data_IF_950597633151
#
_entry.id   IF_950597633151
#
_cell.length_a   1.000
_cell.length_b   1.000
_cell.length_c   1.000
_cell.angle_alpha   90.00
_cell.angle_beta   90.00
_cell.angle_gamma   90.00
#
_symmetry.space_group_name_H-M   'P 1'
#
loop_
_entity.id
_entity.type
_entity.pdbx_description
1 polymer ?
#
# COMPACT_ATOMS: atom_id res chain seq x y z
N UNK A 1 8.25 -21.69 25.69
CA UNK A 1 9.38 -20.75 24.80
C UNK A 1 7.50 -20.05 24.55
N UNK A 2 7.47 -18.84 24.70
CA UNK A 2 6.83 -18.03 24.64
C UNK A 2 6.30 -17.68 23.86
N UNK A 3 4.99 -17.45 23.59
CA UNK A 3 3.54 -17.29 22.28
C UNK A 3 3.86 -16.18 21.51
N UNK A 4 3.81 -16.48 20.14
CA UNK A 4 3.64 -15.32 19.14
C UNK A 4 2.57 -14.93 19.38
N UNK A 5 2.72 -13.70 19.67
CA UNK A 5 1.92 -12.49 20.07
C UNK A 5 0.92 -12.47 18.83
N UNK A 6 0.09 -12.80 18.68
CA UNK A 6 -1.47 -12.29 17.78
C UNK A 6 -1.42 -10.95 17.84
N UNK A 7 -1.77 -10.04 16.20
CA UNK A 7 -2.09 -9.08 16.22
C UNK A 7 -1.17 -7.66 16.34
N UNK A 8 -0.08 -7.46 15.46
CA UNK A 8 0.71 -6.81 15.27
C UNK A 8 -0.05 -5.66 14.74
N UNK A 9 -0.36 -4.58 15.89
CA UNK A 9 -1.34 -3.07 15.85
C UNK A 9 -2.73 -3.27 14.65
N UNK A 10 -3.29 -3.39 15.14
CA UNK A 10 -4.97 -2.78 14.50
C UNK A 10 -4.81 -1.11 15.28
N UNK A 11 -3.86 -0.66 14.72
CA UNK A 11 -4.63 0.51 14.45
C UNK A 11 -5.04 0.79 13.39
N UNK A 12 -6.43 1.15 12.94
CA UNK A 12 -7.46 1.07 11.58
C UNK A 12 -6.64 2.08 10.58
N UNK A 13 -6.13 1.52 9.96
CA UNK A 13 -5.83 2.53 8.58
C UNK A 13 -5.09 2.06 7.55
N UNK A 14 -5.55 0.63 7.42
CA UNK A 14 -5.76 0.05 5.73
C UNK A 14 -5.25 1.06 4.80
N UNK A 15 -3.95 1.71 4.08
CA UNK A 15 -3.70 1.71 2.84
C UNK A 15 -4.15 1.08 1.84
N UNK A 16 -4.43 1.01 1.19
CA UNK A 16 -5.50 0.62 -0.04
C UNK A 16 -4.49 -0.66 -0.68
N UNK A 17 -3.41 -0.73 -0.36
CA UNK A 17 -2.51 -2.00 -1.17
C UNK A 17 -2.54 -3.09 0.06
N UNK A 18 -3.66 -3.99 0.30
CA UNK A 18 -3.41 -4.49 0.98
C UNK A 18 -2.35 -6.21 1.31
N UNK A 19 -1.84 -6.53 2.05
CA UNK A 19 -0.85 -6.85 2.82
C UNK A 19 -1.03 -7.95 3.07
N UNK A 20 -1.00 -9.23 2.17
CA UNK A 20 -1.61 -10.86 1.55
C UNK A 20 -0.42 -11.26 2.19
N UNK A 21 -0.79 -12.40 3.06
CA UNK A 21 -0.01 -13.79 3.20
C UNK A 21 -0.16 -14.43 1.63
N UNK A 22 1.46 -14.80 1.51
CA UNK A 22 1.19 -15.81 0.08
C UNK A 22 0.50 -16.59 -0.20
N UNK A 23 -0.52 -16.26 -1.37
CA UNK A 23 -1.49 -17.13 -1.81
C UNK A 23 -0.21 -17.94 -2.76
N UNK A 24 -0.61 -18.88 -2.76
CA UNK A 24 0.19 -19.69 -4.20
C UNK A 24 -0.86 -19.86 -5.67
N UNK A 25 -0.65 -19.20 -6.55
CA UNK A 25 -1.20 -19.52 -7.99
C UNK A 25 -1.07 -20.60 -8.17
N UNK A 26 -2.21 -21.67 -8.38
CA UNK A 26 -2.82 -22.77 -9.13
C UNK A 26 -2.80 -22.06 -10.97
N UNK A 27 -2.67 -22.94 -11.64
CA UNK A 27 -2.15 -22.34 -13.00
C UNK A 27 -3.85 -22.15 -13.26
N UNK A 28 -3.81 -20.90 -14.45
CA UNK A 28 -5.00 -20.71 -15.30
C UNK A 28 -4.74 -21.26 -16.60
N UNK A 29 -5.79 -22.13 -16.95
CA UNK A 29 -6.01 -22.29 -18.41
C UNK A 29 -6.37 -21.54 -19.50
N UNK A 30 -6.00 -21.47 -20.18
CA UNK A 30 -6.04 -20.43 -21.83
C UNK A 30 -7.65 -20.68 -22.01
N UNK A 31 -7.81 -19.81 -22.80
CA UNK A 31 -9.12 -19.77 -23.82
C UNK A 31 -9.27 -18.44 -24.22
N UNK A 32 -9.93 -18.04 -25.64
CA UNK A 32 -9.33 -17.25 -26.14
C UNK A 32 -10.05 -16.33 -26.48
N UNK A 33 -8.89 -15.20 -26.98
CA UNK A 33 -8.93 -13.80 -27.60
C UNK A 33 -10.72 -13.38 -28.03
N UNK A 34 -11.23 -12.50 -27.32
CA UNK A 34 -12.73 -11.86 -28.02
C UNK A 34 -12.31 -10.05 -28.07
N UNK A 35 -12.25 -10.02 -29.57
CA UNK A 35 -11.96 -8.65 -29.94
C UNK A 35 -12.93 -7.46 -29.53
N UNK A 36 -11.66 -6.43 -28.49
CA UNK A 36 -12.41 -5.19 -27.81
C UNK A 36 -11.92 -4.20 -28.53
N UNK A 37 -12.71 -3.66 -28.87
CA UNK A 37 -12.55 -2.23 -30.03
C UNK A 37 -11.45 -1.00 -28.72
N UNK A 38 -10.41 -0.90 -29.25
CA UNK A 38 -9.13 0.14 -28.52
C UNK A 38 -10.20 1.17 -28.72
N UNK A 39 -10.66 1.70 -27.22
CA UNK A 39 -11.44 2.82 -27.11
C UNK A 39 -9.84 3.86 -27.17
N UNK A 40 -10.11 4.54 -27.94
CA UNK A 40 -9.19 5.91 -28.18
C UNK A 40 -9.20 7.17 -26.13
N UNK A 41 -8.41 6.54 -25.99
CA UNK A 41 -9.02 7.27 -24.44
C UNK A 41 -8.01 8.96 -25.02
N UNK A 42 -8.45 10.20 -24.46
CA UNK A 42 -8.09 11.02 -24.89
C UNK A 42 -6.51 11.36 -24.22
N UNK A 43 -5.53 11.33 -24.71
CA UNK A 43 -4.15 11.95 -24.22
C UNK A 43 -4.42 13.30 -23.54
N UNK A 44 -4.88 13.18 -22.57
CA UNK A 44 -4.47 14.30 -21.47
C UNK A 44 -3.01 14.60 -21.30
N UNK A 45 -2.07 15.92 -22.30
CA UNK A 45 -1.07 15.64 -21.93
C UNK A 45 -0.66 15.90 -20.64
N UNK A 46 -1.22 15.69 -19.28
CA UNK A 46 -0.44 15.66 -18.44
C UNK A 46 -0.28 14.94 -17.38
N UNK A 47 -1.13 13.14 -18.05
CA UNK A 47 -0.21 11.95 -17.48
C UNK A 47 -0.05 11.40 -18.62
N UNK A 48 1.04 11.25 -19.19
CA UNK A 48 1.46 10.77 -20.34
C UNK A 48 1.76 9.12 -19.84
N UNK A 49 1.80 8.66 -18.98
CA UNK A 49 2.01 7.18 -18.39
C UNK A 49 0.90 6.54 -18.11
N UNK A 50 0.31 5.94 -18.73
CA UNK A 50 -1.15 5.05 -18.66
C UNK A 50 -0.86 3.51 -18.40
N UNK A 51 -2.13 3.39 -17.15
CA UNK A 51 -1.99 1.74 -17.00
C UNK A 51 -2.67 0.98 -18.10
N UNK A 52 -2.17 -0.34 -17.82
CA UNK A 52 -2.67 -0.96 -19.35
C UNK A 52 -4.18 -1.98 -18.40
N UNK A 53 -3.88 -2.04 -17.37
CA UNK A 53 -4.57 -2.86 -16.23
C UNK A 53 -6.09 -1.87 -15.93
N UNK A 54 -6.24 -0.29 -16.18
CA UNK A 54 -6.87 0.18 -15.73
C UNK A 54 -7.37 1.74 -16.12
N UNK A 55 -8.34 2.55 -16.05
CA UNK A 55 -8.01 4.03 -16.78
C UNK A 55 -7.33 5.05 -16.16
N UNK A 56 -6.27 4.58 -14.73
CA UNK A 56 -5.35 5.34 -14.31
C UNK A 56 -4.42 6.33 -15.49
N UNK A 57 -4.04 7.38 -15.42
CA UNK A 57 -2.61 7.64 -15.60
C UNK A 57 -1.97 8.28 -14.62
N UNK A 58 -0.42 8.94 -15.48
CA UNK A 58 0.48 9.00 -14.11
C UNK A 58 1.60 10.07 -15.30
N UNK A 59 1.40 11.19 -14.19
CA UNK A 59 2.66 11.90 -14.55
C UNK A 59 3.97 11.74 -14.63
N UNK A 60 4.37 10.22 -13.96
CA UNK A 60 5.93 10.22 -13.69
C UNK A 60 5.56 8.37 -13.87
N UNK A 61 6.67 8.09 -14.70
CA UNK A 61 6.90 6.36 -15.11
C UNK A 61 6.89 5.45 -13.68
N UNK A 62 7.75 6.06 -12.61
CA UNK A 62 8.51 5.44 -11.45
C UNK A 62 6.46 5.51 -10.75
N UNK A 63 5.55 6.15 -11.22
CA UNK A 63 4.62 6.03 -10.27
C UNK A 63 3.75 4.92 -11.09
N UNK A 64 3.82 5.25 -12.14
CA UNK A 64 3.05 3.92 -13.14
C UNK A 64 3.77 2.66 -12.82
N UNK A 65 4.85 2.52 -12.76
CA UNK A 65 5.51 1.32 -12.60
C UNK A 65 4.82 0.65 -11.14
N UNK A 66 4.66 1.53 -10.16
CA UNK A 66 4.72 1.24 -8.79
C UNK A 66 2.80 0.78 -8.73
N UNK A 67 2.51 1.82 -9.50
CA UNK A 67 0.64 1.08 -9.77
C UNK A 67 0.45 -0.03 -10.36
N UNK A 68 1.15 -0.58 -11.12
CA UNK A 68 1.64 -1.54 -12.07
C UNK A 68 1.16 -2.99 -11.01
N UNK A 69 2.24 -3.16 -9.80
CA UNK A 69 2.34 -3.93 -8.88
C UNK A 69 1.34 -3.86 -8.43
N UNK A 70 0.34 -3.24 -7.84
CA UNK A 70 -0.79 -3.43 -7.39
C UNK A 70 -1.70 -4.41 -8.44
N UNK A 71 -1.67 -4.62 -9.70
CA UNK A 71 -2.30 -5.55 -10.38
C UNK A 71 -1.76 -6.68 -10.69
N UNK A 72 -0.18 -6.74 -10.19
CA UNK A 72 0.73 -7.83 -10.62
C UNK A 72 0.78 -8.89 -8.89
N UNK A 73 0.82 -7.71 -7.83
CA UNK A 73 0.67 -8.66 -6.74
C UNK A 73 1.96 -8.55 -6.35
N UNK A 74 3.00 -8.05 -7.03
CA UNK A 74 4.58 -7.67 -6.97
C UNK A 74 4.97 -6.75 -5.33
N UNK A 75 5.49 -7.79 -4.49
CA UNK A 75 6.08 -7.06 -2.94
C UNK A 75 7.02 -7.53 -3.15
N UNK A 76 8.14 -6.59 -3.37
CA UNK A 76 9.54 -6.83 -3.41
C UNK A 76 10.35 -6.33 -2.11
N UNK A 77 9.37 -5.94 -1.29
CA UNK A 77 9.81 -5.50 0.43
C UNK A 77 9.25 -6.55 1.06
N UNK A 78 9.97 -6.97 2.25
CA UNK A 78 9.57 -8.19 2.80
C UNK A 78 9.93 -7.68 4.28
N UNK A 79 9.52 -7.88 5.26
CA UNK A 79 9.75 -7.93 6.76
C UNK A 79 10.33 -9.03 7.01
N UNK A 80 11.67 -8.91 7.87
CA UNK A 80 12.26 -9.45 8.44
C UNK A 80 12.00 -10.16 9.88
N UNK A 81 10.61 -9.76 10.53
CA UNK A 81 10.60 -10.33 11.83
C UNK A 81 8.89 -10.91 11.79
N UNK A 82 8.28 -10.74 10.19
CA UNK A 82 6.93 -11.30 10.04
C UNK A 82 7.15 -11.80 8.83
N UNK A 83 6.01 -12.50 8.01
CA UNK A 83 5.70 -12.41 6.85
C UNK A 83 5.44 -11.98 5.98
N UNK A 84 5.23 -10.52 6.73
CA UNK A 84 4.71 -9.18 5.76
C UNK A 84 5.67 -8.71 4.38
N UNK A 85 4.63 -8.88 2.97
CA UNK A 85 5.57 -7.90 2.20
C UNK A 85 4.29 -6.80 1.84
N UNK A 86 5.55 -5.96 1.33
CA UNK A 86 5.08 -4.56 0.67
C UNK A 86 5.46 -3.97 -0.14
N UNK A 87 4.68 -3.31 -1.40
CA UNK A 87 5.15 -2.75 -2.53
C UNK A 87 6.15 -1.60 -2.51
N UNK A 88 6.16 -0.68 -1.04
CA UNK A 88 6.84 0.16 -1.29
C UNK A 88 8.09 -0.05 0.23
N UNK A 89 8.97 0.59 0.01
CA UNK A 89 10.17 1.19 1.19
C UNK A 89 9.46 1.40 2.14
N UNK A 90 9.20 2.64 1.82
CA UNK A 90 8.66 3.41 2.87
C UNK A 90 7.37 3.02 4.06
N UNK A 91 6.70 2.23 3.39
CA UNK A 91 5.51 1.39 3.79
C UNK A 91 6.17 0.44 5.02
N UNK A 92 7.17 -0.43 3.90
CA UNK A 92 8.25 -1.34 5.49
C UNK A 92 8.62 -0.98 6.20
N UNK A 93 9.22 0.10 5.76
CA UNK A 93 9.88 1.39 7.28
C UNK A 93 8.62 1.41 8.59
N UNK A 94 7.87 2.25 8.14
CA UNK A 94 6.72 2.33 8.81
C UNK A 94 6.21 1.15 9.45
N UNK A 95 6.56 -0.11 8.82
CA UNK A 95 5.90 -1.24 9.34
C UNK A 95 6.90 -1.64 10.30
N UNK A 96 7.91 -1.09 10.27
CA UNK A 96 9.25 -1.60 11.16
C UNK A 96 8.45 -1.44 12.49
N UNK A 97 7.93 0.24 12.49
CA UNK A 97 7.52 0.85 13.66
C UNK A 97 6.81 -0.16 14.48
N UNK A 98 6.10 -1.34 14.18
CA UNK A 98 5.06 -1.69 14.78
C UNK A 98 5.89 -2.51 15.98
N UNK A 99 7.15 -3.28 15.13
CA UNK A 99 7.86 -4.03 16.14
C UNK A 99 8.64 -3.37 17.10
N UNK A 100 9.26 -2.16 16.80
CA UNK A 100 9.91 -1.38 17.73
C UNK A 100 9.43 -0.53 18.61
N UNK A 101 7.66 -0.16 18.89
CA UNK A 101 6.69 0.24 19.71
C UNK A 101 7.06 1.91 19.03
N UNK A 102 7.96 2.32 17.86
CA UNK A 102 8.36 3.68 17.89
C UNK A 102 7.11 4.48 17.58
N UNK A 103 6.88 5.01 18.62
CA UNK A 103 5.64 6.70 17.94
C UNK A 103 6.19 7.74 17.95
N UNK A 104 7.25 8.60 16.69
CA UNK A 104 7.38 9.72 16.79
C UNK A 104 6.36 10.83 16.75
N UNK A 105 5.32 10.85 16.05
CA UNK A 105 4.43 11.63 15.89
C UNK A 105 3.53 11.69 17.28
N UNK A 106 4.05 13.08 17.99
CA UNK A 106 3.25 13.43 19.06
C UNK A 106 1.98 14.30 18.76
N UNK A 107 0.89 14.31 19.36
CA UNK A 107 -0.38 15.54 19.39
C UNK A 107 0.13 16.81 20.59
N UNK A 108 0.70 17.52 19.96
CA UNK A 108 0.58 19.00 20.50
C UNK A 108 -0.45 19.77 21.89
N UNK A 109 -1.86 18.63 21.71
CA UNK A 109 -3.07 19.47 22.26
C UNK A 109 -3.22 17.95 23.24
N UNK A 110 -3.06 17.05 23.29
CA UNK A 110 -3.13 15.75 23.96
C UNK A 110 -1.82 15.27 24.39
N UNK A 111 -1.50 13.59 25.26
CA UNK A 111 0.02 13.05 25.08
C UNK A 111 -0.49 11.52 24.05
N UNK A 112 -1.46 12.04 23.09
CA UNK A 112 -1.92 11.04 22.01
C UNK A 112 -0.55 10.85 20.92
N UNK A 113 0.28 9.36 21.07
CA UNK A 113 1.54 9.45 20.11
C UNK A 113 1.08 8.48 18.60
N UNK A 114 1.56 8.63 18.15
CA UNK A 114 1.23 7.93 16.62
C UNK A 114 2.63 7.08 16.01
N UNK A 115 2.59 6.36 14.72
CA UNK A 115 3.83 6.23 14.06
C UNK A 115 3.70 6.58 12.80
N UNK A 116 2.35 7.31 12.18
CA UNK A 116 2.11 7.62 10.86
C UNK A 116 1.96 9.23 11.13
N UNK A 117 2.22 10.17 10.38
CA UNK A 117 2.19 11.27 10.46
C UNK A 117 0.43 11.55 10.49
N UNK A 118 0.31 11.15 9.30
CA UNK A 118 -1.35 11.53 8.47
C UNK A 118 -2.21 10.93 9.75
N UNK A 119 -1.82 10.01 10.55
CA UNK A 119 -2.62 9.37 11.92
C UNK A 119 -2.83 10.39 12.66
N UNK A 120 -1.85 11.28 12.85
CA UNK A 120 -2.07 12.29 14.09
C UNK A 120 -2.60 13.43 13.32
N UNK A 121 -2.34 14.10 11.78
CA UNK A 121 -3.17 14.82 11.10
C UNK A 121 -4.51 14.92 11.29
N UNK A 122 -4.74 13.43 10.76
CA UNK A 122 -6.19 13.06 10.81
C UNK A 122 -7.06 13.29 12.73
N UNK A 123 -6.09 12.73 13.53
CA UNK A 123 -6.61 12.55 15.55
C UNK A 123 -6.84 14.21 15.52
N UNK A 124 -5.92 15.30 14.84
CA UNK A 124 -5.65 16.45 15.40
C UNK A 124 -7.10 17.38 14.63
N UNK A 125 -7.74 16.96 13.85
CA UNK A 125 -8.40 17.23 12.67
C UNK A 125 -10.06 17.15 13.31
N UNK A 126 -10.03 15.78 13.45
CA UNK A 126 -11.17 15.32 14.50
C UNK A 126 -11.43 15.29 15.92
N UNK A 127 -10.52 15.66 16.39
CA UNK A 127 -10.54 15.63 18.05
C UNK A 127 -10.32 16.78 18.57
N UNK A 128 -9.45 17.45 17.67
CA UNK A 128 -9.08 19.00 18.20
C UNK A 128 -9.29 20.13 17.03
N UNK A 129 -10.67 20.58 17.20
CA UNK A 129 -11.31 21.68 15.38
C UNK A 129 -10.33 22.52 15.77
#
# INVERSE_FOLDING_TARGET
MPAANLWCCVDVDEPSDGAQAAHVPSPMQEEPASSGSLRRAAVDSTRPYQCMYCPLGFNIESDLARHERTHTGERPFRCEQCSMTFIRKDHLGAHMRCHSGERPFKCGHCATTFTRMYSLRRHVKMCHP
#
